data_IF_286105701359
#
_entry.id   IF_286105701359
#
_cell.length_a   1.000
_cell.length_b   1.000
_cell.length_c   1.000
_cell.angle_alpha   90.00
_cell.angle_beta   90.00
_cell.angle_gamma   90.00
#
_symmetry.space_group_name_H-M   'P 1'
#
loop_
_entity.id
_entity.type
_entity.pdbx_description
1 polymer ?
#
# COMPACT_ATOMS: atom_id res chain seq x y z
N UNK A 1 4.27 -2.30 17.80
CA UNK A 1 4.79 -1.49 16.92
C UNK A 1 5.65 -1.17 16.26
N UNK A 2 6.77 -1.56 16.55
CA UNK A 2 8.10 -1.31 15.91
C UNK A 2 8.52 -2.04 14.78
N UNK A 3 7.66 -2.80 14.40
CA UNK A 3 8.01 -3.64 12.70
C UNK A 3 7.49 -2.32 11.86
N UNK A 4 6.66 -1.89 11.80
CA UNK A 4 5.98 -0.67 10.77
C UNK A 4 6.61 0.19 10.51
N UNK A 5 7.80 1.12 11.24
CA UNK A 5 8.51 1.54 10.75
C UNK A 5 9.59 1.80 10.15
N UNK A 6 9.84 0.03 9.81
CA UNK A 6 11.01 -0.60 8.69
C UNK A 6 10.31 -0.86 7.74
N UNK A 7 9.45 -0.56 7.26
CA UNK A 7 8.65 -1.52 6.07
C UNK A 7 8.75 0.25 5.07
N UNK A 8 9.42 -0.21 3.50
CA UNK A 8 9.34 0.37 3.13
C UNK A 8 8.37 1.30 2.48
N UNK A 9 8.10 2.78 2.81
CA UNK A 9 6.60 3.27 2.03
C UNK A 9 6.41 3.18 0.20
N UNK A 10 7.43 3.31 -0.31
CA UNK A 10 7.09 3.12 -1.52
C UNK A 10 8.50 1.83 -2.26
N UNK A 11 8.21 1.13 -2.73
CA UNK A 11 9.21 0.06 -3.24
C UNK A 11 8.79 -0.05 -4.74
N UNK A 12 10.41 -0.74 -5.27
CA UNK A 12 9.99 -1.47 -6.96
C UNK A 12 9.94 -2.88 -6.26
N UNK A 13 9.14 -3.83 -6.96
CA UNK A 13 9.21 -4.65 -6.92
C UNK A 13 10.24 -5.73 -7.54
N UNK A 14 10.64 -6.42 -6.97
CA UNK A 14 11.74 -7.78 -7.12
C UNK A 14 11.34 -8.96 -7.13
N UNK A 15 11.77 -9.85 -7.61
CA UNK A 15 11.73 -11.30 -7.63
C UNK A 15 11.67 -11.87 -6.09
N UNK A 16 12.52 -11.60 -4.91
CA UNK A 16 12.02 -11.83 -3.79
C UNK A 16 10.99 -11.42 -3.08
N UNK A 17 10.92 -10.10 -3.06
CA UNK A 17 9.79 -9.69 -2.52
C UNK A 17 8.58 -9.78 -2.99
N UNK A 18 8.12 -9.76 -4.56
CA UNK A 18 7.31 -10.46 -5.12
C UNK A 18 6.49 -11.73 -4.53
N UNK A 19 7.88 -12.57 -4.63
CA UNK A 19 7.12 -13.56 -3.77
C UNK A 19 6.67 -13.86 -2.04
N UNK A 20 7.73 -13.20 -1.52
CA UNK A 20 6.89 -13.02 -0.49
C UNK A 20 5.85 -12.11 0.47
N UNK A 21 5.08 -11.61 -0.98
CA UNK A 21 3.96 -10.54 -0.95
C UNK A 21 3.15 -11.67 -1.65
N UNK A 22 3.21 -12.63 -2.63
CA UNK A 22 2.69 -13.86 -2.64
C UNK A 22 2.33 -14.76 -1.77
N UNK A 23 3.45 -15.31 -0.96
CA UNK A 23 3.20 -16.30 0.32
C UNK A 23 2.33 -15.58 1.38
N UNK A 24 2.18 -14.07 1.36
CA UNK A 24 1.57 -13.19 2.28
C UNK A 24 -0.03 -13.21 1.88
N UNK A 25 -0.85 -13.80 1.21
CA UNK A 25 -2.28 -13.43 0.48
C UNK A 25 -1.88 -12.92 -0.47
N UNK A 26 -0.97 -11.82 -1.37
CA UNK A 26 -1.12 -11.32 -2.82
C UNK A 26 -0.93 -12.22 -3.99
N UNK A 27 -1.17 -13.40 -3.93
CA UNK A 27 -0.72 -14.21 -4.82
C UNK A 27 -2.00 -13.52 -6.33
N UNK A 28 -0.92 -13.80 -7.42
CA UNK A 28 -1.33 -12.95 -8.53
C UNK A 28 -1.81 -11.49 -8.70
N UNK A 29 -1.86 -10.41 -7.13
CA UNK A 29 -1.93 -9.38 -7.55
C UNK A 29 -0.76 -8.35 -8.19
N UNK A 30 0.44 -8.94 -7.96
CA UNK A 30 1.37 -7.26 -8.55
C UNK A 30 2.71 -8.59 -9.27
N UNK A 31 3.01 -7.81 -9.92
CA UNK A 31 4.05 -8.24 -11.15
C UNK A 31 5.66 -7.82 -10.59
N UNK A 32 6.47 -8.30 -11.65
CA UNK A 32 7.49 -8.34 -11.35
C UNK A 32 7.55 -6.72 -12.19
N UNK A 33 8.83 -5.69 -11.30
CA UNK A 33 8.93 -4.02 -11.38
C UNK A 33 7.61 -3.16 -11.24
N UNK A 34 6.50 -3.84 -10.70
CA UNK A 34 5.68 -3.22 -10.08
C UNK A 34 5.99 -2.05 -9.07
N UNK A 35 5.63 -1.14 -8.79
CA UNK A 35 5.64 -0.47 -7.78
C UNK A 35 4.33 -0.07 -6.86
N UNK A 36 4.83 -0.56 -5.86
CA UNK A 36 3.48 -0.85 -4.84
C UNK A 36 3.96 0.04 -3.78
N UNK A 37 3.51 0.44 -2.96
CA UNK A 37 2.95 1.59 -1.81
C UNK A 37 2.42 0.96 -0.35
N UNK A 38 3.17 1.16 0.90
CA UNK A 38 2.45 0.71 2.16
C UNK A 38 1.50 1.50 2.04
N UNK A 39 0.07 1.44 2.11
CA UNK A 39 -1.29 2.50 1.87
C UNK A 39 -2.46 1.88 3.21
N UNK A 40 -2.58 3.07 3.07
CA UNK A 40 -3.86 2.97 4.58
C UNK A 40 -5.36 2.82 3.58
N UNK A 41 -6.07 2.30 4.11
CA UNK A 41 -7.64 1.98 3.76
C UNK A 41 -8.74 1.47 4.45
N UNK A 42 -10.06 1.39 3.85
CA UNK A 42 -11.40 1.22 4.65
C UNK A 42 -11.16 -0.63 4.94
N UNK A 43 -10.16 -1.39 4.95
CA UNK A 43 -10.26 -2.58 5.24
C UNK A 43 -9.94 -2.93 6.86
N UNK A 44 -9.75 -4.00 7.69
CA UNK A 44 -9.37 -4.15 8.62
C UNK A 44 -7.75 -4.56 8.57
N UNK A 45 -7.27 -4.49 9.60
CA UNK A 45 -6.11 -5.02 9.38
C UNK A 45 -4.47 -4.42 9.44
N UNK A 46 -4.87 -3.12 9.29
CA UNK A 46 -3.97 -1.92 9.23
C UNK A 46 -2.88 -1.84 7.81
N UNK A 47 -1.97 -1.25 7.73
CA UNK A 47 -1.71 -0.94 6.23
C UNK A 47 -0.94 -1.93 5.45
N UNK A 48 -1.14 -1.96 4.13
CA UNK A 48 -1.31 -2.98 3.09
C UNK A 48 -0.57 -2.24 1.69
N UNK A 49 0.30 -3.45 1.18
CA UNK A 49 0.86 -2.95 -0.21
C UNK A 49 -0.14 -2.65 -0.76
N UNK A 50 -0.40 -1.73 -1.89
CA UNK A 50 -0.88 -1.14 -2.99
C UNK A 50 -0.66 -0.94 -4.20
N UNK A 51 -0.72 -1.29 -5.60
CA UNK A 51 0.10 -0.46 -6.16
C UNK A 51 -0.41 1.07 -6.55
N UNK A 52 1.32 1.72 -6.52
CA UNK A 52 0.99 3.13 -6.68
C UNK A 52 0.05 3.90 -7.32
N UNK A 53 -0.84 3.46 -8.47
CA UNK A 53 -1.92 3.35 -9.52
C UNK A 53 -3.48 3.90 -8.55
N UNK A 54 -3.06 3.48 -7.27
CA UNK A 54 -4.69 2.53 -6.73
C UNK A 54 -4.64 3.47 -5.35
N UNK A 55 -3.11 4.28 -4.88
CA UNK A 55 -3.38 4.99 -4.04
C UNK A 55 -3.05 6.50 -4.20
N UNK A 56 -3.20 7.72 -3.55
CA UNK A 56 -3.09 9.12 -3.32
C UNK A 56 -2.19 9.32 -2.25
N UNK A 57 -1.00 9.89 -2.45
CA UNK A 57 0.03 10.55 -1.19
C UNK A 57 -0.81 11.48 -0.81
N UNK A 58 -1.34 11.47 1.04
CA UNK A 58 -1.68 12.83 1.50
C UNK A 58 -0.88 13.26 2.36
N UNK A 59 -0.06 14.45 1.85
CA UNK A 59 0.85 15.51 2.62
C UNK A 59 0.57 15.43 3.90
N UNK A 60 -0.69 15.45 4.14
CA UNK A 60 -0.93 16.25 5.69
C UNK A 60 -0.82 14.94 6.33
N UNK A 61 -1.05 13.86 6.45
CA UNK A 61 -0.38 12.82 7.18
C UNK A 61 1.01 12.10 6.89
N UNK A 62 1.93 12.40 5.55
CA UNK A 62 2.97 12.06 5.22
C UNK A 62 2.47 10.49 4.91
N UNK A 63 1.48 10.32 4.59
CA UNK A 63 1.33 8.73 4.26
C UNK A 63 0.29 8.11 2.57
N UNK A 64 0.41 7.25 2.68
CA UNK A 64 -0.27 7.02 1.15
C UNK A 64 -1.63 6.40 1.77
N UNK A 65 -3.10 6.55 0.87
CA UNK A 65 -4.07 6.64 1.32
C UNK A 65 -4.70 5.63 0.33
N UNK A 66 -5.23 4.71 0.17
CA UNK A 66 -6.21 4.13 -1.05
C UNK A 66 -7.22 5.29 -1.98
N UNK A 67 -6.81 5.39 -2.82
CA UNK A 67 -7.85 6.39 -3.96
C UNK A 67 -9.50 6.30 -3.55
N UNK A 68 -9.86 5.50 -3.20
CA UNK A 68 -11.45 4.86 -2.73
C UNK A 68 -11.63 5.27 -1.38
N UNK A 69 -10.80 5.05 -0.42
CA UNK A 69 -10.62 5.81 0.90
C UNK A 69 -10.67 7.07 1.25
N UNK A 70 -9.80 7.78 0.45
CA UNK A 70 -9.43 9.08 0.19
C UNK A 70 -10.89 9.65 -0.59
N UNK A 71 -11.35 9.69 -1.41
CA UNK A 71 -12.32 10.23 -2.13
C UNK A 71 -13.46 9.82 -1.26
N UNK A 72 -14.03 8.88 -0.38
CA UNK A 72 -14.89 8.93 0.61
C UNK A 72 -14.70 10.05 1.67
N UNK A 73 -13.29 10.33 1.94
CA UNK A 73 -13.27 11.00 3.20
C UNK A 73 -13.57 12.77 2.28
N UNK A 74 -13.30 12.87 1.56
CA UNK A 74 -13.49 13.82 0.85
C UNK A 74 -14.37 14.51 0.44
N UNK A 75 -15.68 13.32 0.28
CA UNK A 75 -16.73 14.19 0.10
C UNK A 75 -17.50 14.28 1.70
N UNK A 76 -17.11 14.02 2.70
CA UNK A 76 -17.49 14.10 3.98
C UNK A 76 -17.00 15.43 4.47
N UNK A 77 -16.33 16.16 3.94
CA UNK A 77 -15.61 17.55 4.10
C UNK A 77 -16.31 18.69 3.11
#
# INVERSE_FOLDING_TARGET
>A
MEKLRALPQKMLLNLEKLNELNSQGYAGKFCLGDTVVLACGGWEGGPRYVLEREAIFDRATNSYIERKCYRARKITD
#
